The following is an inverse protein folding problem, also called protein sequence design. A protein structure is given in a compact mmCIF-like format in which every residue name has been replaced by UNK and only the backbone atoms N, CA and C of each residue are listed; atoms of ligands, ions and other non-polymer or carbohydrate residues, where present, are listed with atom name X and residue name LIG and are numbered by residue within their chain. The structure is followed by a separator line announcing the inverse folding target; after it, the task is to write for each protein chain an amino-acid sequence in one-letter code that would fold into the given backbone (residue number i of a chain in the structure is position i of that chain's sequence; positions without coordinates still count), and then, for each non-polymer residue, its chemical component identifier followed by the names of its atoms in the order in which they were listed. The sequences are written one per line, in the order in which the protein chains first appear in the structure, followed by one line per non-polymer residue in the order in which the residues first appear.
data_IF_726875986974
#
_entry.id   IF_726875986974
#
_cell.length_a   1.000
_cell.length_b   1.000
_cell.length_c   1.000
_cell.angle_alpha   90.00
_cell.angle_beta   90.00
_cell.angle_gamma   90.00
#
_symmetry.space_group_name_H-M   'P 1'
#
loop_
_entity.id
_entity.type
_entity.pdbx_description
1 polymer ?
#
# COMPACT_ATOMS: atom_id res chain seq x y z
N UNK A 1 -13.30 12.48 -19.58
CA UNK A 1 -13.26 13.61 -18.82
C UNK A 1 -14.03 13.12 -17.82
N UNK A 2 -14.06 13.51 -16.73
CA UNK A 2 -15.46 13.70 -15.67
C UNK A 2 -15.24 14.82 -14.81
N UNK A 3 -16.81 15.61 -15.06
CA UNK A 3 -17.11 16.46 -13.95
C UNK A 3 -17.50 15.97 -12.43
N UNK A 4 -16.94 16.81 -11.67
CA UNK A 4 -17.33 16.77 -10.00
C UNK A 4 -17.90 17.84 -9.78
N UNK A 5 -19.63 18.29 -9.53
CA UNK A 5 -20.32 18.82 -8.47
C UNK A 5 -20.27 18.39 -7.48
N UNK A 6 -20.06 19.34 -6.32
CA UNK A 6 -20.51 18.89 -5.00
C UNK A 6 -20.47 20.56 -4.75
N UNK A 7 -21.37 20.43 -3.70
CA UNK A 7 -22.22 21.87 -3.01
C UNK A 7 -21.47 21.93 -1.39
N UNK A 8 -20.84 20.68 -0.99
CA UNK A 8 -19.42 20.86 0.25
C UNK A 8 -18.84 19.92 -0.26
N UNK A 9 -17.68 20.39 0.03
CA UNK A 9 -16.31 20.29 -0.31
C UNK A 9 -15.60 18.70 0.71
N UNK A 10 -16.68 17.75 0.50
CA UNK A 10 -16.43 16.68 1.64
C UNK A 10 -15.88 14.98 1.07
N UNK A 11 -15.05 14.61 1.78
CA UNK A 11 -14.97 13.25 1.01
C UNK A 11 -14.99 13.00 -0.63
N UNK A 12 -14.38 14.22 -1.00
CA UNK A 12 -13.90 14.33 -2.32
C UNK A 12 -12.48 13.14 -2.83
N UNK A 13 -11.69 12.99 -2.16
CA UNK A 13 -10.54 11.90 -2.54
C UNK A 13 -11.32 11.01 -2.29
N UNK A 14 -12.16 10.02 -1.55
CA UNK A 14 -12.92 8.94 -1.60
C UNK A 14 -13.83 8.90 -3.19
N UNK A 15 -14.64 9.83 -3.19
CA UNK A 15 -15.01 10.46 -4.57
C UNK A 15 -14.17 10.09 -5.64
N UNK A 16 -13.32 10.81 -5.69
CA UNK A 16 -12.29 10.26 -6.80
C UNK A 16 -11.70 9.31 -7.13
N UNK A 17 -11.59 8.74 -6.02
CA UNK A 17 -10.29 7.22 -5.79
C UNK A 17 -11.22 6.19 -6.40
N UNK A 18 -12.80 6.37 -6.18
CA UNK A 18 -14.04 5.52 -6.60
C UNK A 18 -13.96 5.76 -8.10
N UNK A 19 -14.29 6.88 -8.21
CA UNK A 19 -14.26 6.92 -9.67
C UNK A 19 -13.62 6.19 -10.82
N UNK A 20 -11.69 6.86 -10.38
CA UNK A 20 -10.84 6.69 -11.00
C UNK A 20 -10.66 4.73 -10.72
N UNK A 21 -11.50 4.21 -10.18
CA UNK A 21 -11.34 2.67 -10.21
C UNK A 21 -12.03 2.23 -11.38
N UNK A 22 -13.59 3.14 -11.39
CA UNK A 22 -14.88 2.56 -12.62
C UNK A 22 -13.58 2.94 -14.29
N UNK A 23 -12.98 4.12 -14.03
CA UNK A 23 -12.27 4.89 -15.29
C UNK A 23 -10.82 5.65 -14.99
N UNK A 24 -10.27 4.04 -15.08
CA UNK A 24 -8.52 4.54 -14.92
C UNK A 24 -7.89 5.48 -15.66
N UNK A 25 -6.81 6.42 -15.48
CA UNK A 25 -6.64 7.42 -16.26
C UNK A 25 -7.60 8.49 -16.77
N UNK A 26 -8.81 8.39 -16.37
CA UNK A 26 -9.54 10.04 -16.68
C UNK A 26 -8.81 11.32 -15.46
N UNK A 27 -8.87 12.18 -16.25
CA UNK A 27 -8.89 13.69 -15.79
C UNK A 27 -10.35 13.96 -14.96
N UNK A 28 -9.95 14.40 -13.65
CA UNK A 28 -11.78 14.62 -13.22
C UNK A 28 -11.24 16.35 -12.97
N UNK A 29 -12.21 16.92 -13.24
CA UNK A 29 -12.45 18.16 -12.94
C UNK A 29 -13.63 18.62 -11.70
N UNK A 30 -13.26 19.94 -11.12
CA UNK A 30 -14.62 20.35 -10.42
C UNK A 30 -15.18 20.75 -11.47
N UNK A 31 -16.56 21.29 -11.28
CA UNK A 31 -17.25 22.05 -12.21
C UNK A 31 -18.36 22.71 -11.27
N UNK A 32 -19.49 23.79 -11.71
CA UNK A 32 -20.08 24.29 -11.05
C UNK A 32 -21.59 23.90 -11.41
N UNK A 33 -21.31 23.36 -12.62
CA UNK A 33 -21.99 23.52 -14.07
C UNK A 33 -22.33 21.92 -14.83
N UNK A 34 -23.66 21.84 -15.47
CA UNK A 34 -23.69 20.41 -16.18
C UNK A 34 -23.13 20.62 -17.86
N UNK A 35 -22.28 19.95 -17.92
CA UNK A 35 -21.95 20.46 -19.75
C UNK A 35 -21.52 19.35 -20.43
N UNK A 36 -21.93 18.93 -21.72
CA UNK A 36 -21.72 18.08 -22.25
C UNK A 36 -20.29 17.62 -23.07
N UNK A 37 -19.52 18.32 -22.63
CA UNK A 37 -18.05 18.79 -22.88
C UNK A 37 -17.44 17.50 -21.66
N UNK A 38 -17.92 17.03 -20.63
CA UNK A 38 -17.54 16.09 -19.90
C UNK A 38 -18.71 14.67 -20.13
N UNK A 39 -17.63 13.61 -20.18
CA UNK A 39 -18.30 12.14 -20.56
C UNK A 39 -19.10 11.71 -19.95
N UNK A 40 -18.72 12.21 -18.59
CA UNK A 40 -19.68 12.19 -17.13
C UNK A 40 -19.75 13.14 -16.54
N UNK A 41 -20.55 13.37 -15.53
CA UNK A 41 -21.03 14.31 -14.21
C UNK A 41 -21.42 13.37 -13.17
N UNK A 42 -21.20 13.49 -12.49
CA UNK A 42 -21.27 13.39 -10.93
C UNK A 42 -21.72 14.71 -9.86
N UNK A 43 -22.48 14.90 -9.60
CA UNK A 43 -23.48 16.17 -8.74
C UNK A 43 -23.60 15.41 -8.13
N UNK A 44 -22.52 15.68 -6.26
CA UNK A 44 -23.05 15.54 -5.24
C UNK A 44 -23.78 16.21 -4.12
N UNK A 45 -25.15 16.71 -4.01
CA UNK A 45 -25.88 17.60 -3.11
C UNK A 45 -25.86 16.83 -1.80
N UNK A 46 -25.25 17.57 -0.85
CA UNK A 46 -25.17 17.28 0.90
C UNK A 46 -26.00 17.99 1.02
N UNK A 47 -27.11 17.27 1.53
CA UNK A 47 -29.09 18.08 2.34
C UNK A 47 -28.88 17.94 3.92
N UNK A 48 -29.24 18.44 4.93
CA UNK A 48 -29.23 18.01 6.31
C UNK A 48 -29.15 16.64 6.42
N UNK A 49 -30.34 15.20 6.03
CA UNK A 49 -30.36 13.92 6.22
C UNK A 49 -30.75 13.41 5.28
N UNK A 50 -29.92 13.46 3.93
CA UNK A 50 -29.95 13.37 2.83
C UNK A 50 -28.77 13.54 2.07
N UNK A 51 -28.54 12.33 0.93
CA UNK A 51 -27.30 12.79 0.18
C UNK A 51 -28.27 12.60 -1.00
N UNK A 52 -28.24 13.25 -2.18
CA UNK A 52 -28.66 13.46 -3.76
C UNK A 52 -27.72 13.45 -4.78
N UNK A 53 -27.57 12.03 -5.37
CA UNK A 53 -26.25 12.12 -6.30
C UNK A 53 -27.16 11.64 -7.95
N UNK A 54 -26.40 12.99 -8.46
CA UNK A 54 -27.20 12.89 -10.02
C UNK A 54 -25.70 11.97 -10.79
N UNK A 55 -26.07 11.51 -12.02
CA UNK A 55 -25.08 10.97 -12.80
C UNK A 55 -25.77 11.05 -13.91
N UNK A 56 -24.79 12.36 -14.68
CA UNK A 56 -25.33 13.22 -16.24
C UNK A 56 -24.39 12.15 -17.56
N UNK A 57 -24.71 11.92 -18.47
CA UNK A 57 -23.61 11.39 -19.34
C UNK A 57 -23.61 12.68 -20.60
N UNK A 58 -23.04 13.10 -20.95
CA UNK A 58 -22.92 14.25 -21.95
C UNK A 58 -24.20 15.43 -22.20
N UNK A 59 -23.83 15.71 -20.56
CA UNK A 59 -25.12 16.75 -19.65
C UNK A 59 -26.48 16.50 -19.89
N UNK A 60 -27.10 15.22 -19.98
CA UNK A 60 -28.48 14.51 -20.26
C UNK A 60 -27.92 13.29 -18.92
N UNK A 61 -29.24 13.72 -18.01
CA UNK A 61 -29.38 12.54 -16.78
C UNK A 61 -29.77 11.65 -16.79
N UNK A 62 -28.40 10.69 -16.67
CA UNK A 62 -28.21 9.17 -16.58
C UNK A 62 -29.28 8.41 -15.56
N UNK A 63 -28.78 9.12 -14.67
CA UNK A 63 -29.57 8.14 -13.16
C UNK A 63 -29.45 8.70 -11.90
N UNK A 64 -30.07 8.78 -11.10
CA UNK A 64 -30.00 9.17 -9.05
C UNK A 64 -30.26 8.68 -8.34
N UNK A 65 -29.39 8.53 -7.57
CA UNK A 65 -29.46 8.18 -6.16
C UNK A 65 -30.12 9.05 -5.25
N UNK A 66 -30.63 8.75 -4.05
CA UNK A 66 -31.16 9.14 -3.07
C UNK A 66 -30.85 8.75 -1.51
N UNK A 67 -29.76 8.78 -0.88
CA UNK A 67 -29.43 8.30 0.38
C UNK A 67 -30.02 9.01 1.51
N UNK A 68 -30.84 8.60 2.61
CA UNK A 68 -31.43 8.82 3.77
C UNK A 68 -29.72 8.30 4.89
N UNK A 69 -29.77 9.68 5.73
CA UNK A 69 -29.11 8.62 6.98
C UNK A 69 -28.38 10.01 7.95
N UNK A 70 -28.02 9.88 8.73
CA UNK A 70 -27.13 10.34 9.95
C UNK A 70 -25.97 10.48 9.93
N UNK A 71 -25.90 11.64 9.67
CA UNK A 71 -24.21 12.21 9.50
C UNK A 71 -23.64 12.41 10.65
N UNK A 72 -24.28 12.11 11.66
CA UNK A 72 -22.79 11.93 13.21
C UNK A 72 -22.39 10.40 12.83
N UNK A 73 -22.81 9.61 12.30
CA UNK A 73 -21.60 8.25 11.96
C UNK A 73 -21.49 8.71 10.62
N UNK A 74 -19.71 9.10 10.69
CA UNK A 74 -19.21 9.94 9.46
C UNK A 74 -18.37 8.03 8.81
N UNK A 75 -18.38 6.88 9.47
CA UNK A 75 -17.85 5.91 8.74
C UNK A 75 -18.98 5.39 7.90
N UNK A 76 -20.19 5.32 8.40
CA UNK A 76 -21.63 4.51 8.18
C UNK A 76 -21.72 5.50 7.18
N UNK A 77 -21.49 7.16 6.76
CA UNK A 77 -22.69 8.07 5.51
C UNK A 77 -21.40 7.49 4.91
N UNK A 78 -19.61 7.87 4.86
CA UNK A 78 -19.27 8.08 3.94
C UNK A 78 -19.24 6.13 2.95
N UNK A 79 -19.60 5.25 3.91
CA UNK A 79 -19.69 4.27 3.22
C UNK A 79 -21.02 4.18 2.15
N UNK A 80 -22.26 4.78 2.71
CA UNK A 80 -23.46 4.55 1.98
C UNK A 80 -23.31 5.33 0.78
N UNK A 81 -22.89 6.84 1.05
CA UNK A 81 -21.87 7.53 -0.19
C UNK A 81 -21.12 6.95 -1.17
N UNK A 82 -20.49 5.99 -0.70
CA UNK A 82 -19.29 4.86 -1.80
C UNK A 82 -20.03 3.93 -2.36
N UNK A 83 -21.05 3.62 -1.60
CA UNK A 83 -22.23 2.36 -2.46
C UNK A 83 -23.25 3.16 -3.46
N UNK A 84 -23.76 4.88 -3.19
CA UNK A 84 -24.10 4.66 -4.19
C UNK A 84 -23.48 5.23 -5.41
N UNK A 85 -22.13 5.80 -5.35
CA UNK A 85 -21.04 6.27 -6.45
C UNK A 85 -21.30 4.87 -7.32
N UNK A 86 -20.77 3.64 -6.73
CA UNK A 86 -20.68 2.77 -7.26
C UNK A 86 -21.72 2.06 -7.82
N UNK A 87 -22.89 2.57 -7.30
CA UNK A 87 -24.14 2.09 -7.99
C UNK A 87 -24.78 2.81 -9.50
N UNK A 88 -24.29 3.74 -9.27
CA UNK A 88 -24.24 4.71 -10.63
C UNK A 88 -23.58 4.54 -11.67
N UNK A 89 -22.32 4.55 -11.28
CA UNK A 89 -20.96 4.06 -12.34
C UNK A 89 -21.31 2.64 -12.76
N UNK A 90 -21.45 1.81 -12.41
CA UNK A 90 -21.79 0.21 -12.21
C UNK A 90 -22.60 -0.12 -13.31
N UNK A 91 -23.72 0.70 -12.96
CA UNK A 91 -24.93 0.58 -13.80
C UNK A 91 -24.65 0.87 -15.34
N UNK A 92 -24.32 2.65 -15.43
CA UNK A 92 -23.49 3.51 -16.93
C UNK A 92 -22.61 2.71 -17.26
N UNK A 93 -21.85 2.13 -17.10
CA UNK A 93 -20.39 1.49 -17.10
C UNK A 93 -20.70 0.26 -17.81
N UNK A 94 -21.83 -0.63 -17.39
CA UNK A 94 -22.22 -1.82 -17.29
C UNK A 94 -20.59 -2.91 -16.80
N UNK A 95 -19.99 -2.09 -15.72
CA UNK A 95 -18.84 -2.56 -14.99
C UNK A 95 -19.14 -2.93 -13.26
N UNK A 96 -18.68 -4.40 -12.98
CA UNK A 96 -17.89 -4.18 -11.50
C UNK A 96 -16.85 -4.38 -11.06
N UNK A 97 -16.66 -3.73 -10.04
CA UNK A 97 -15.58 -4.01 -9.44
C UNK A 97 -15.04 -4.82 -8.32
N UNK A 98 -14.31 -5.66 -8.45
CA UNK A 98 -13.98 -7.07 -7.76
C UNK A 98 -14.12 -6.87 -6.20
N UNK A 99 -13.70 -5.44 -6.06
CA UNK A 99 -12.88 -4.81 -4.29
C UNK A 99 -14.50 -3.89 -3.52
N UNK A 100 -15.17 -3.65 -4.95
CA UNK A 100 -16.26 -3.09 -5.09
C UNK A 100 -16.36 -1.87 -4.75
N UNK A 101 -16.57 -0.93 -3.73
CA UNK A 101 -16.15 0.50 -2.83
C UNK A 101 -14.81 0.49 -2.29
N UNK A 102 -14.08 -0.37 -1.80
CA UNK A 102 -12.93 -0.45 -1.42
C UNK A 102 -11.57 0.12 -2.23
N UNK A 103 -11.23 1.15 -2.09
CA UNK A 103 -10.06 1.79 -2.69
C UNK A 103 -9.21 2.89 -1.38
N UNK A 104 -8.20 2.45 -1.69
CA UNK A 104 -6.45 2.96 -0.91
C UNK A 104 -6.74 2.07 0.39
N UNK A 105 -7.12 0.91 0.88
CA UNK A 105 -6.91 0.32 2.14
C UNK A 105 -6.73 -1.14 1.85
N UNK A 106 -5.90 -1.81 2.97
CA UNK A 106 -5.60 -2.70 2.76
C UNK A 106 -7.10 -3.66 3.32
N UNK A 107 -7.49 -4.68 2.92
CA UNK A 107 -8.72 -4.93 2.85
C UNK A 107 -9.36 -6.30 3.71
N UNK A 108 -7.46 -6.74 3.92
CA UNK A 108 -7.35 -7.97 5.24
C UNK A 108 -7.53 -7.19 6.45
N UNK A 109 -7.43 -6.48 6.71
CA UNK A 109 -7.20 -5.40 8.05
C UNK A 109 -9.32 -5.81 8.44
N UNK A 110 -9.84 -5.53 7.49
CA UNK A 110 -11.62 -5.26 7.66
C UNK A 110 -11.81 -6.97 8.26
N UNK A 111 -11.23 -8.27 7.70
CA UNK A 111 -11.36 -9.39 8.01
C UNK A 111 -10.56 -9.85 8.99
N UNK A 112 -9.41 -9.27 9.38
CA UNK A 112 -8.83 -9.34 10.54
C UNK A 112 -9.68 -8.71 11.84
N UNK A 113 -9.87 -7.72 12.03
CA UNK A 113 -10.65 -6.49 12.61
C UNK A 113 -12.32 -7.77 13.24
N UNK A 114 -12.47 -8.65 11.75
CA UNK A 114 -13.88 -9.25 12.20
C UNK A 114 -13.95 -10.37 12.87
N UNK A 115 -12.33 -11.15 12.76
CA UNK A 115 -12.10 -12.13 13.42
C UNK A 115 -11.63 -11.77 14.95
N UNK A 116 -11.26 -10.60 15.03
CA UNK A 116 -10.88 -10.29 16.72
C UNK A 116 -12.08 -9.83 17.09
N UNK A 117 -13.37 -9.67 16.86
CA UNK A 117 -14.46 -9.63 17.39
C UNK A 117 -15.43 -10.71 17.50
N UNK A 118 -14.76 -11.99 17.03
CA UNK A 118 -15.05 -13.07 17.13
C UNK A 118 -16.61 -13.80 15.56
N UNK A 119 -16.37 -12.76 14.40
CA UNK A 119 -17.16 -13.24 13.95
C UNK A 119 -16.93 -14.26 12.86
N UNK A 120 -17.84 -14.76 12.14
CA UNK A 120 -17.66 -16.33 11.10
C UNK A 120 -17.10 -15.72 9.68
N UNK A 121 -16.41 -16.60 9.69
CA UNK A 121 -15.92 -16.65 8.32
C UNK A 121 -17.07 -16.07 7.00
N UNK A 122 -18.06 -16.49 7.16
CA UNK A 122 -19.32 -16.53 6.38
C UNK A 122 -19.66 -14.78 6.93
N UNK A 123 -19.68 -14.06 8.26
CA UNK A 123 -20.47 -13.22 8.42
C UNK A 123 -19.43 -12.39 8.19
N UNK A 124 -18.20 -12.42 7.98
CA UNK A 124 -16.95 -11.69 7.57
C UNK A 124 -17.37 -11.86 5.93
N UNK A 125 -17.48 -12.87 4.83
CA UNK A 125 -17.61 -12.70 4.02
C UNK A 125 -18.81 -11.85 3.32
N UNK A 126 -20.18 -12.13 4.21
CA UNK A 126 -21.46 -11.45 3.86
C UNK A 126 -21.53 -9.60 4.07
N UNK A 127 -20.62 -9.50 5.19
CA UNK A 127 -20.19 -7.93 5.57
C UNK A 127 -19.66 -7.25 4.15
N UNK A 128 -18.39 -8.07 3.83
CA UNK A 128 -17.48 -7.56 2.57
C UNK A 128 -18.58 -7.58 1.38
N UNK A 129 -19.75 -8.18 1.09
CA UNK A 129 -20.80 -7.74 0.11
C UNK A 129 -21.39 -6.87 0.29
N UNK A 130 -22.09 -7.05 1.33
CA UNK A 130 -23.18 -6.41 2.13
C UNK A 130 -22.61 -4.80 1.77
N UNK A 131 -21.63 -4.39 2.75
CA UNK A 131 -21.02 -3.05 3.24
C UNK A 131 -20.24 -2.34 2.41
N UNK A 132 -19.12 -3.56 1.33
CA UNK A 132 -18.54 -2.94 0.37
C UNK A 132 -18.47 -3.55 -1.44
N UNK A 133 -19.78 -4.15 -1.07
CA UNK A 133 -20.35 -4.45 -2.63
C UNK A 133 -18.99 -5.00 -3.36
N UNK A 134 -18.32 -5.77 -2.56
CA UNK A 134 -17.05 -6.95 -2.91
C UNK A 134 -17.66 -8.23 -3.47
N UNK A 135 -16.70 -8.59 -4.37
CA UNK A 135 -17.20 -9.82 -5.30
C UNK A 135 -17.19 -11.22 -3.77
N UNK A 136 -17.68 -11.85 -4.07
CA UNK A 136 -17.82 -13.02 -2.92
C UNK A 136 -16.21 -13.67 -3.09
N UNK A 137 -15.53 -13.71 -4.76
CA UNK A 137 -14.52 -14.03 -4.73
C UNK A 137 -12.99 -13.87 -3.44
N UNK A 138 -13.09 -11.77 -3.37
CA UNK A 138 -12.17 -10.86 -3.45
C UNK A 138 -12.47 -11.37 -1.48
N UNK A 139 -14.03 -11.45 -1.43
CA UNK A 139 -14.10 -11.35 0.05
C UNK A 139 -13.45 -12.90 0.99
N UNK A 140 -14.00 -14.14 0.35
CA UNK A 140 -13.11 -15.39 0.73
C UNK A 140 -11.65 -15.02 0.81
N UNK A 141 -11.00 -14.57 -0.82
CA UNK A 141 -9.70 -14.59 -0.60
C UNK A 141 -9.27 -13.93 0.88
N UNK A 142 -10.06 -12.85 1.01
CA UNK A 142 -9.23 -12.10 2.41
C UNK A 142 -9.48 -12.90 3.58
N UNK A 143 -10.64 -13.49 3.83
CA UNK A 143 -11.26 -14.67 5.10
C UNK A 143 -10.02 -15.08 4.95
N UNK A 144 -9.50 -16.02 3.89
CA UNK A 144 -8.63 -17.17 3.76
C UNK A 144 -7.33 -16.86 4.44
N UNK A 145 -6.85 -15.48 3.60
CA UNK A 145 -5.22 -15.14 3.96
C UNK A 145 -5.19 -14.41 5.54
N UNK A 146 -6.54 -14.18 5.70
CA UNK A 146 -6.80 -13.64 7.77
C UNK A 146 -6.36 -15.02 8.06
N UNK A 147 -6.89 -15.86 8.24
CA UNK A 147 -7.64 -17.18 8.76
C UNK A 147 -5.65 -17.80 8.93
N UNK A 148 -5.22 -17.82 7.65
CA UNK A 148 -3.38 -18.16 7.16
C UNK A 148 -2.56 -17.18 8.12
N UNK A 149 -2.99 -15.87 8.18
CA UNK A 149 -2.27 -15.18 9.29
C UNK A 149 -2.42 -15.24 10.21
N UNK A 150 -3.35 -15.64 10.94
CA UNK A 150 -3.67 -15.65 12.37
C UNK A 150 -3.25 -17.00 13.18
N UNK A 151 -3.40 -18.19 12.13
CA UNK A 151 -2.69 -19.20 12.08
C UNK A 151 -0.91 -19.17 12.72
N UNK A 152 -0.24 -18.54 11.49
CA UNK A 152 1.32 -18.46 11.74
C UNK A 152 1.33 -17.32 13.06
N UNK A 153 0.42 -16.38 13.16
CA UNK A 153 0.52 -15.69 14.58
C UNK A 153 0.48 -16.29 15.74
N UNK A 154 -0.29 -17.17 16.00
CA UNK A 154 -0.50 -18.37 17.30
C UNK A 154 0.93 -18.34 17.63
N UNK A 155 1.73 -18.90 16.93
CA UNK A 155 3.08 -19.01 17.33
C UNK A 155 4.44 -18.26 17.79
N UNK A 156 4.08 -16.98 18.43
CA UNK A 156 4.49 -16.13 18.90
C UNK A 156 3.30 -15.33 19.85
N UNK A 157 3.75 -14.20 20.41
CA UNK A 157 2.80 -13.28 21.44
C UNK A 157 2.84 -11.93 20.68
N UNK A 158 2.50 -12.06 19.56
CA UNK A 158 2.64 -10.57 18.11
C UNK A 158 2.45 -9.45 19.15
N UNK A 159 1.39 -9.04 19.70
CA UNK A 159 0.19 -7.78 20.80
C UNK A 159 1.20 -8.00 21.96
N UNK A 160 2.45 -8.49 22.24
CA UNK A 160 3.07 -8.09 23.16
C UNK A 160 5.02 -7.82 22.56
N UNK A 161 5.01 -8.13 21.17
CA UNK A 161 6.12 -8.04 20.65
C UNK A 161 6.30 -6.88 20.08
N UNK A 162 7.27 -6.97 19.32
CA UNK A 162 6.96 -5.56 18.04
C UNK A 162 8.27 -6.17 16.58
N UNK A 163 8.27 -5.73 15.61
CA UNK A 163 8.32 -5.63 14.18
C UNK A 163 9.57 -3.95 14.19
N UNK A 164 10.97 -4.84 13.50
CA UNK A 164 11.68 -3.61 13.23
C UNK A 164 11.92 -3.29 11.66
N UNK A 165 11.84 -1.86 11.32
CA UNK A 165 11.97 -1.86 9.60
C UNK A 165 13.23 -0.93 9.82
N UNK A 166 13.87 -1.28 9.16
CA UNK A 166 15.08 -0.94 8.90
C UNK A 166 15.48 -0.42 7.34
N UNK A 167 15.56 0.83 7.20
CA UNK A 167 15.14 1.51 5.80
C UNK A 167 16.76 1.93 5.21
N UNK A 168 16.98 1.28 4.22
CA UNK A 168 18.28 1.53 3.21
C UNK A 168 17.99 2.56 1.73
N UNK A 169 18.03 3.96 2.06
CA UNK A 169 17.35 4.52 1.09
C UNK A 169 18.52 4.63 -0.22
N UNK A 170 19.59 3.92 -0.12
CA UNK A 170 20.63 3.49 -1.86
C UNK A 170 19.83 2.60 -2.46
N UNK A 171 20.31 2.54 -3.62
CA UNK A 171 19.54 1.83 -4.86
C UNK A 171 21.05 1.97 -5.73
N UNK A 172 21.17 1.18 -6.94
CA UNK A 172 22.37 0.90 -7.83
C UNK A 172 21.97 2.09 -8.67
N UNK A 173 20.78 2.45 -8.68
CA UNK A 173 20.21 3.24 -9.66
C UNK A 173 18.98 3.71 -9.36
N UNK A 174 18.23 4.72 -10.01
CA UNK A 174 16.75 5.09 -9.61
C UNK A 174 15.84 4.33 -10.85
N UNK A 175 15.27 3.62 -10.37
CA UNK A 175 14.20 3.23 -11.60
C UNK A 175 13.29 4.11 -11.91
N UNK A 176 12.62 4.39 -12.88
CA UNK A 176 11.99 4.96 -13.66
C UNK A 176 10.66 5.06 -13.40
N UNK A 177 10.29 4.34 -12.69
CA UNK A 177 8.45 4.31 -11.99
C UNK A 177 8.58 3.84 -10.60
N UNK A 178 9.47 4.04 -9.70
CA UNK A 178 9.74 4.08 -8.53
C UNK A 178 9.45 5.64 -7.70
N UNK A 179 8.38 4.92 -6.79
CA UNK A 179 7.90 6.41 -6.29
C UNK A 179 8.59 6.11 -4.64
N UNK A 180 9.60 5.36 -4.69
CA UNK A 180 10.27 5.21 -2.47
C UNK A 180 11.56 6.16 -2.91
N UNK A 181 12.01 6.70 -2.02
CA UNK A 181 13.05 7.47 -1.51
C UNK A 181 13.90 7.02 -1.73
N UNK A 182 14.81 6.41 -2.72
CA UNK A 182 16.14 6.36 -3.39
C UNK A 182 16.87 6.85 -3.89
N UNK A 183 17.97 6.68 -3.63
CA UNK A 183 19.21 7.62 -4.46
C UNK A 183 20.32 6.69 -5.24
N UNK A 184 20.73 7.27 -6.36
CA UNK A 184 21.87 6.50 -6.47
C UNK A 184 23.08 6.29 -5.68
N UNK A 185 23.57 5.06 -5.47
CA UNK A 185 24.72 4.91 -4.59
C UNK A 185 26.15 5.10 -4.82
N UNK A 186 26.40 5.45 -6.16
CA UNK A 186 27.29 6.20 -7.08
C UNK A 186 27.56 7.59 -6.68
N UNK A 187 26.03 8.39 -6.23
CA UNK A 187 26.11 9.75 -6.29
C UNK A 187 26.36 10.33 -5.02
N UNK A 188 26.03 9.09 -4.10
CA UNK A 188 25.88 9.30 -2.69
C UNK A 188 27.21 8.36 -1.93
N UNK A 189 27.95 8.01 -2.33
CA UNK A 189 28.88 7.07 -1.67
C UNK A 189 29.86 7.77 -0.70
N UNK A 190 30.20 9.23 -0.66
CA UNK A 190 30.72 10.01 0.16
C UNK A 190 29.84 9.91 1.74
N UNK A 191 28.68 9.77 1.36
CA UNK A 191 27.55 10.02 2.82
C UNK A 191 27.13 8.55 3.36
N UNK A 192 27.27 7.46 3.11
CA UNK A 192 26.69 6.40 3.18
C UNK A 192 27.31 5.73 4.59
N UNK A 193 28.50 6.30 5.27
CA UNK A 193 29.43 6.34 6.43
C UNK A 193 28.43 7.48 7.46
N UNK A 194 28.28 8.05 7.15
CA UNK A 194 27.60 9.12 7.88
C UNK A 194 26.51 8.50 7.96
N UNK A 195 25.37 8.33 6.96
CA UNK A 195 24.17 7.58 7.30
C UNK A 195 24.17 6.36 7.97
N UNK A 196 25.19 5.13 7.90
CA UNK A 196 24.90 4.28 8.60
C UNK A 196 25.17 4.77 10.44
N UNK A 197 25.95 5.61 10.42
CA UNK A 197 26.65 6.18 11.85
C UNK A 197 25.10 7.09 12.55
N UNK A 198 24.55 7.43 11.62
CA UNK A 198 23.14 8.20 12.12
C UNK A 198 21.82 7.23 12.51
N UNK A 199 21.95 5.72 11.60
CA UNK A 199 21.23 4.82 11.56
C UNK A 199 21.43 3.99 12.85
N UNK A 200 22.62 3.67 12.77
CA UNK A 200 22.85 3.22 14.87
C UNK A 200 22.60 4.01 15.68
N UNK A 201 22.93 5.63 15.67
CA UNK A 201 22.04 6.06 16.87
C UNK A 201 20.61 5.73 16.63
N UNK A 202 19.82 5.78 15.56
CA UNK A 202 18.47 5.60 15.76
C UNK A 202 18.18 4.30 16.18
N UNK A 203 18.88 3.42 16.38
CA UNK A 203 18.68 1.89 16.47
C UNK A 203 19.47 1.64 18.39
N UNK A 204 20.05 2.53 18.51
CA UNK A 204 20.49 2.59 20.10
C UNK A 204 19.72 3.15 20.35
N UNK A 205 18.38 4.18 20.25
CA UNK A 205 17.50 4.60 20.88
C UNK A 205 16.25 3.68 20.89
N UNK A 206 16.11 3.01 19.93
CA UNK A 206 14.80 1.90 19.76
C UNK A 206 15.34 0.59 20.64
N UNK A 207 16.80 0.41 20.89
CA UNK A 207 16.82 -0.45 21.10
C UNK A 207 16.50 -0.15 23.20
N UNK A 208 17.22 1.01 23.65
CA UNK A 208 16.97 1.06 24.68
C UNK A 208 15.31 1.56 25.16
N UNK A 209 14.53 1.95 24.17
CA UNK A 209 13.31 2.12 24.36
C UNK A 209 12.52 1.01 24.46
N UNK A 210 12.28 0.37 23.51
CA UNK A 210 11.80 -1.05 23.45
C UNK A 210 12.32 -2.04 24.48
N UNK A 211 13.33 -1.95 25.32
CA UNK A 211 14.14 -2.91 26.29
C UNK A 211 13.47 -3.69 26.87
N UNK A 212 12.00 -3.61 27.25
CA UNK A 212 11.37 -4.32 27.84
C UNK A 212 9.99 -5.43 26.81
N UNK A 213 10.49 -4.81 25.63
CA UNK A 213 9.44 -5.79 24.65
C UNK A 213 10.22 -6.58 23.72
N UNK A 214 9.92 -7.80 23.67
CA UNK A 214 10.60 -9.01 22.24
C UNK A 214 10.22 -8.37 21.20
N UNK A 215 11.98 -8.35 20.50
CA UNK A 215 11.79 -8.02 18.49
C UNK A 215 11.21 -9.38 18.24
N UNK A 216 9.96 -9.62 17.74
CA UNK A 216 9.85 -10.79 16.78
C UNK A 216 10.37 -10.99 15.50
N UNK A 217 10.31 -9.96 15.04
CA UNK A 217 10.77 -9.87 13.32
C UNK A 217 11.65 -8.64 12.95
N UNK A 218 12.46 -8.90 12.06
CA UNK A 218 13.34 -7.67 11.53
C UNK A 218 13.27 -7.47 9.79
N UNK A 219 13.08 -6.29 9.66
CA UNK A 219 13.07 -6.09 8.27
C UNK A 219 13.54 -4.64 7.47
N UNK A 220 14.83 -5.24 6.96
CA UNK A 220 15.87 -4.60 6.23
C UNK A 220 15.41 -4.25 4.72
N UNK A 221 15.06 -3.51 4.16
CA UNK A 221 14.08 -2.85 2.92
C UNK A 221 14.58 -1.52 2.64
N UNK A 222 13.50 -0.65 2.34
CA UNK A 222 13.30 0.16 1.19
C UNK A 222 13.81 0.95 -0.14
N UNK A 223 14.81 1.49 -0.16
CA UNK A 223 15.82 0.75 -1.83
C UNK A 223 16.04 -0.10 -2.29
N UNK A 224 17.43 0.06 -1.90
CA UNK A 224 18.05 -1.55 -1.81
C UNK A 224 19.30 -2.18 -1.41
N UNK A 225 19.00 -2.99 -0.18
CA UNK A 225 19.89 -2.95 1.14
C UNK A 225 21.27 -3.41 0.38
N UNK A 226 21.14 -4.70 -0.34
CA UNK A 226 22.62 -4.83 -1.24
C UNK A 226 22.86 -4.07 -2.16
N UNK A 227 22.56 -3.02 -2.11
CA UNK A 227 23.73 -1.94 -3.20
C UNK A 227 24.54 -1.57 -2.19
N UNK A 228 24.68 -1.72 -1.21
CA UNK A 228 26.14 -1.17 0.14
C UNK A 228 26.87 -2.33 -0.22
N UNK A 229 28.38 -1.91 0.05
CA UNK A 229 29.64 -2.58 -0.15
C UNK A 229 29.11 -3.57 0.50
N UNK A 230 30.37 -4.98 0.16
CA UNK A 230 30.57 -6.07 1.19
C UNK A 230 30.74 -5.27 2.67
N UNK A 231 31.70 -4.76 2.89
CA UNK A 231 32.35 -3.92 4.14
C UNK A 231 31.14 -3.11 4.65
N UNK A 232 29.99 -2.51 4.19
CA UNK A 232 29.40 -1.60 4.60
C UNK A 232 28.18 -2.76 5.46
N UNK A 233 27.60 -3.21 4.13
CA UNK A 233 26.82 -4.50 4.63
C UNK A 233 27.05 -5.16 5.84
N UNK A 234 28.31 -5.87 5.81
CA UNK A 234 28.84 -7.11 7.02
C UNK A 234 29.07 -5.68 8.20
N UNK A 235 29.64 -4.61 7.92
CA UNK A 235 29.46 -3.53 9.43
C UNK A 235 27.85 -3.57 9.79
N UNK A 236 26.85 -3.28 9.07
CA UNK A 236 25.73 -2.69 9.08
C UNK A 236 25.15 -3.74 10.45
N UNK A 237 25.11 -5.18 9.40
CA UNK A 237 24.52 -6.42 10.04
C UNK A 237 25.04 -6.74 11.20
N UNK A 238 26.87 -6.62 11.67
CA UNK A 238 27.00 -6.72 12.63
C UNK A 238 26.62 -6.17 13.93
N UNK A 239 26.79 -4.58 13.70
CA UNK A 239 26.23 -3.73 14.36
C UNK A 239 24.55 -3.58 14.90
N UNK A 240 24.09 -4.19 14.21
CA UNK A 240 22.58 -4.62 14.23
C UNK A 240 22.71 -6.21 15.52
N UNK A 241 23.19 -6.96 14.75
CA UNK A 241 23.19 -8.14 15.47
C UNK A 241 23.52 -7.56 17.38
N UNK A 242 24.70 -6.61 17.13
CA UNK A 242 25.07 -6.66 18.54
C UNK A 242 23.48 -5.79 19.67
N UNK A 243 23.43 -4.76 18.94
CA UNK A 243 21.98 -4.67 19.57
C UNK A 243 20.39 -5.35 19.84
N UNK A 244 20.74 -6.45 18.74
CA UNK A 244 19.10 -7.14 18.64
C UNK A 244 19.91 -8.14 18.24
N UNK A 245 20.28 -9.63 19.03
CA UNK A 245 20.59 -10.54 18.91
C UNK A 245 20.30 -11.43 17.85
N UNK A 246 20.24 -11.62 16.63
CA UNK A 246 19.65 -12.59 15.74
C UNK A 246 18.97 -13.46 16.08
N UNK A 247 19.59 -14.70 16.98
CA UNK A 247 19.26 -15.80 17.22
C UNK A 247 18.34 -15.95 18.11
N UNK A 248 17.33 -14.63 18.71
CA UNK A 248 15.96 -14.50 19.17
C UNK A 248 15.12 -13.78 18.41
N UNK A 249 15.85 -13.69 17.12
CA UNK A 249 14.87 -12.87 16.21
C UNK A 249 14.05 -14.43 15.03
N UNK A 250 12.92 -14.13 15.25
CA UNK A 250 12.02 -15.46 14.30
C UNK A 250 12.46 -15.48 13.10
N UNK A 251 12.02 -14.10 12.36
CA UNK A 251 12.29 -14.15 11.11
C UNK A 251 13.15 -12.62 11.03
N UNK A 252 14.28 -12.62 9.76
CA UNK A 252 15.04 -11.45 9.09
C UNK A 252 14.96 -11.49 7.95
N UNK A 253 14.62 -10.64 7.50
CA UNK A 253 14.09 -10.58 5.85
C UNK A 253 15.25 -9.18 5.59
N UNK A 254 15.82 -9.73 4.22
CA UNK A 254 16.73 -8.77 3.94
C UNK A 254 16.51 -8.21 2.15
N UNK A 255 16.12 -7.20 2.05
CA UNK A 255 15.70 -6.61 0.00
C UNK A 255 16.76 -6.78 -0.69
N UNK A 256 16.84 -8.00 -1.55
CA UNK A 256 17.83 -8.10 -2.07
C UNK A 256 17.15 -8.24 -4.07
N UNK A 257 16.24 -6.60 -4.23
CA UNK A 257 15.46 -6.48 -4.74
C UNK A 257 15.46 -6.38 -6.44
N UNK A 258 17.32 -5.89 -6.32
CA UNK A 258 17.96 -5.90 -7.91
C UNK A 258 18.84 -6.44 -7.88
N UNK A 259 19.03 -7.97 -8.98
CA UNK A 259 20.14 -8.40 -9.23
C UNK A 259 21.27 -8.26 -9.37
N UNK A 260 21.76 -6.99 -9.78
CA UNK A 260 22.69 -6.27 -9.90
C UNK A 260 23.62 -5.26 -8.83
N UNK A 261 22.58 -5.96 -7.56
CA UNK A 261 23.29 -4.97 -6.41
C UNK A 261 23.84 -6.50 -5.54
N UNK A 262 23.48 -7.96 -6.42
CA UNK A 262 23.77 -8.85 -5.62
C UNK A 262 24.67 -9.50 -6.09
N UNK A 263 26.11 -10.21 -5.15
CA UNK A 263 26.66 -11.35 -5.60
C UNK A 263 27.10 -12.09 -4.52
N UNK A 264 27.91 -13.36 -5.05
CA UNK A 264 27.94 -14.74 -3.90
C UNK A 264 28.38 -14.02 -2.76
N UNK A 265 29.57 -13.14 -2.64
CA UNK A 265 30.01 -12.70 -1.36
C UNK A 265 28.96 -12.16 -0.35
N UNK A 266 28.00 -11.12 -0.80
CA UNK A 266 26.79 -10.64 0.19
C UNK A 266 26.16 -11.77 0.39
N UNK A 267 25.98 -12.74 -0.34
CA UNK A 267 24.77 -13.79 -0.39
C UNK A 267 25.48 -14.33 1.18
N UNK A 268 26.90 -14.56 0.79
CA UNK A 268 27.83 -15.26 2.00
C UNK A 268 27.41 -14.41 3.48
N UNK A 269 27.89 -13.29 3.38
CA UNK A 269 27.41 -12.04 4.38
C UNK A 269 25.92 -12.35 4.86
N UNK A 270 25.10 -11.92 4.22
CA UNK A 270 23.31 -12.53 4.75
C UNK A 270 23.22 -13.97 5.37
N UNK A 271 23.82 -14.82 4.73
CA UNK A 271 23.78 -15.99 5.21
C UNK A 271 24.65 -16.41 7.21
N UNK A 272 26.06 -15.41 6.99
CA UNK A 272 26.55 -16.06 8.36
C UNK A 272 26.12 -15.28 9.35
N UNK A 273 25.51 -14.01 8.98
CA UNK A 273 24.53 -13.69 9.98
C UNK A 273 22.91 -13.97 10.04
N UNK A 274 22.91 -15.19 9.81
CA UNK A 274 21.49 -15.83 9.88
C UNK A 274 20.48 -15.37 9.63
N UNK A 275 20.31 -14.63 8.23
CA UNK A 275 19.13 -13.67 7.79
C UNK A 275 18.24 -15.15 7.10
N UNK A 276 17.20 -14.76 7.38
CA UNK A 276 15.85 -16.35 7.20
C UNK A 276 15.45 -16.26 5.47
N UNK A 277 15.39 -14.74 5.23
CA UNK A 277 14.85 -14.79 3.91
C UNK A 277 15.62 -13.74 3.19
N UNK A 278 15.35 -13.39 2.05
CA UNK A 278 15.73 -12.63 1.29
C UNK A 278 14.80 -12.40 0.06
N UNK A 279 14.46 -10.88 -0.15
CA UNK A 279 13.62 -10.96 -1.59
C UNK A 279 14.40 -10.73 -3.04
N UNK A 280 14.16 -11.45 -3.98
CA UNK A 280 14.83 -11.24 -5.63
C UNK A 280 13.90 -11.05 -6.18
N UNK A 281 13.95 -9.44 -6.75
CA UNK A 281 12.35 -8.91 -7.94
C UNK A 281 13.03 -9.15 -9.31
N UNK A 282 12.39 -9.91 -10.21
CA UNK A 282 12.77 -10.00 -11.48
C UNK A 282 12.10 -8.93 -12.56
N UNK A 283 11.36 -8.19 -11.22
CA UNK A 283 10.25 -6.87 -11.71
C UNK A 283 9.86 -7.30 -12.93
N UNK A 284 9.82 -7.86 -13.54
CA UNK A 284 9.15 -8.37 -14.62
C UNK A 284 9.71 -9.55 -15.26
N UNK A 285 8.73 -10.52 -15.88
CA UNK A 285 8.74 -11.88 -16.32
C UNK A 285 8.69 -11.21 -17.81
N UNK A 286 8.93 -10.33 -19.16
CA UNK A 286 8.47 -10.25 -20.22
C UNK A 286 9.89 -9.78 -20.48
N UNK A 287 10.60 -10.22 -21.36
CA UNK A 287 11.95 -9.91 -22.06
C UNK A 287 11.91 -8.85 -22.74
N UNK A 288 10.90 -8.37 -23.54
CA UNK A 288 10.84 -7.03 -23.70
C UNK A 288 10.74 -5.90 -22.78
N UNK A 289 9.98 -5.81 -22.11
CA UNK A 289 10.17 -4.84 -20.77
C UNK A 289 10.91 -5.32 -20.13
N UNK A 290 12.55 -6.05 -20.05
CA UNK A 290 13.47 -6.42 -19.22
C UNK A 290 14.50 -5.26 -20.42
N UNK A 291 14.80 -5.92 -21.39
CA UNK A 291 15.63 -4.81 -22.25
C UNK A 291 15.18 -3.81 -22.67
N UNK A 292 13.60 -2.81 -22.26
CA UNK A 292 13.43 -1.38 -22.26
C UNK A 292 13.84 -0.95 -20.64
N UNK A 293 13.86 -1.76 -19.39
CA UNK A 293 13.82 -1.38 -18.50
C UNK A 293 15.24 -1.43 -17.75
N UNK A 294 16.01 -1.81 -18.71
CA UNK A 294 17.75 -1.73 -18.70
C UNK A 294 18.06 0.04 -18.16
N UNK A 295 18.11 0.05 -16.91
CA UNK A 295 18.59 1.07 -16.00
C UNK A 295 18.40 2.63 -16.82
N UNK A 296 17.62 2.87 -17.42
CA UNK A 296 17.58 4.55 -17.75
C UNK A 296 17.70 4.83 -16.52
N UNK A 297 18.21 5.33 -15.89
CA UNK A 297 18.19 6.37 -14.26
C UNK A 297 17.39 7.71 -15.11
N UNK A 298 16.64 8.10 -13.96
CA UNK A 298 15.61 9.13 -14.06
C UNK A 298 16.40 10.32 -14.67
N UNK A 299 18.04 10.89 -14.34
CA UNK A 299 18.89 11.79 -14.61
C UNK A 299 19.42 11.79 -15.87
N UNK A 300 19.50 10.51 -16.80
CA UNK A 300 20.08 10.61 -18.13
C UNK A 300 19.10 11.61 -19.37
N UNK A 301 17.69 11.98 -18.90
CA UNK A 301 17.02 12.68 -20.05
C UNK A 301 17.54 14.57 -19.66
N UNK A 302 18.71 15.03 -18.58
CA UNK A 302 18.69 16.28 -18.38
C UNK A 302 20.47 16.56 -18.57
N UNK A 303 21.13 15.67 -19.42
CA UNK A 303 22.35 16.07 -20.32
C UNK A 303 22.06 15.97 -21.51
#
# INVERSE_FOLDING_TARGET
MIGLIQNKIIYEYDIRSLILAFMLGEKIELTDHVDSIYDFILDVDYKDQEIVMNLYKKGELEDEIQLFGDYENKKIFKNRMKQGIYQLFSKALDKQLPWGTLTGIRPTKIAFDGYEKGESSEEIIHRFQKDYLASEEKARLCTETVQKEKELLKAFPYKEGYSLYIGIPFCPSTCLYCSFTSYSIDQFENIVQDYLEALLKELDFVAKTYAHKELQTMYIGGGTPTSLKEEDLEYLLYEVNKRFPFSKIQEITVEAGRPDSLNFEKLKILKKYGVTRISINPQSMNIKTHRKKSFRTRYQREI
#
